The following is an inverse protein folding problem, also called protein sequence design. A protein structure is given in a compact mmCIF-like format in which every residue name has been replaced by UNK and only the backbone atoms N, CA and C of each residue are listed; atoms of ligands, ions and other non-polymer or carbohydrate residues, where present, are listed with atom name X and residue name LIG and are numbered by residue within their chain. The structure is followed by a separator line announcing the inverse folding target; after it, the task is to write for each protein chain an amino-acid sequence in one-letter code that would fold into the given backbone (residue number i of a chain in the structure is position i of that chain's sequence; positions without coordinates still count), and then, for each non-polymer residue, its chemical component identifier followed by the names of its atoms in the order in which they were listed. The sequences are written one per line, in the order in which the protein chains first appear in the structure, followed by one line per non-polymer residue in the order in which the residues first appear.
data_IF_693850577938
#
_entry.id   IF_693850577938
#
_cell.length_a   1.000
_cell.length_b   1.000
_cell.length_c   1.000
_cell.angle_alpha   90.00
_cell.angle_beta   90.00
_cell.angle_gamma   90.00
#
_symmetry.space_group_name_H-M   'P 1'
#
loop_
_entity.id
_entity.type
_entity.pdbx_description
1 polymer ?
#
# COMPACT_ATOMS: atom_id res chain seq x y z
N UNK A 1 -4.79 11.90 -2.07
CA UNK A 1 -4.00 11.06 -2.15
C UNK A 1 -3.40 11.24 -3.76
N UNK A 2 -1.48 10.89 -3.58
CA UNK A 2 -1.00 10.87 -4.72
C UNK A 2 -0.83 9.18 -5.28
N UNK A 3 -0.29 9.37 -6.48
CA UNK A 3 0.44 8.08 -6.62
C UNK A 3 1.81 7.19 -5.58
N UNK A 4 2.76 7.88 -5.32
CA UNK A 4 3.25 7.70 -4.37
C UNK A 4 2.97 6.67 -3.30
N UNK A 5 1.40 7.72 -2.74
CA UNK A 5 0.69 7.17 -1.25
C UNK A 5 -0.45 5.27 -1.82
N UNK A 6 -0.63 5.02 -3.30
CA UNK A 6 -0.91 4.25 -3.91
C UNK A 6 -0.15 3.50 -3.94
N UNK A 7 1.28 3.93 -3.96
CA UNK A 7 1.99 2.68 -4.41
C UNK A 7 2.47 2.14 -3.10
N UNK A 8 2.88 2.89 -1.76
CA UNK A 8 2.65 2.77 -0.69
C UNK A 8 1.76 1.33 0.17
N UNK A 9 0.57 1.76 -0.37
CA UNK A 9 -0.61 1.16 0.16
C UNK A 9 -0.57 -0.18 -0.69
N UNK A 10 -0.52 -0.55 -2.16
CA UNK A 10 -0.43 -1.58 -2.42
C UNK A 10 0.74 -2.41 -2.10
N UNK A 11 2.08 -2.20 -1.84
CA UNK A 11 3.59 -2.59 -1.47
C UNK A 11 2.77 -3.26 -0.11
N UNK A 12 2.20 -2.64 1.22
CA UNK A 12 1.71 -2.46 2.29
C UNK A 12 0.67 -4.28 2.08
N UNK A 13 0.20 -4.23 1.31
CA UNK A 13 -1.17 -5.08 1.06
C UNK A 13 -0.52 -6.59 0.65
N UNK A 14 0.51 -5.91 0.01
CA UNK A 14 1.02 -7.47 -1.18
C UNK A 14 1.86 -8.28 -0.31
N UNK A 15 2.66 -7.34 1.07
CA UNK A 15 3.86 -8.40 1.65
C UNK A 15 3.28 -8.54 2.90
N UNK A 16 1.70 -8.17 3.38
CA UNK A 16 1.26 -8.47 4.48
C UNK A 16 1.93 -8.45 5.77
N UNK A 17 3.29 -7.23 5.91
CA UNK A 17 4.34 -7.56 6.76
C UNK A 17 5.29 -5.76 6.37
N UNK A 18 4.97 -5.00 7.61
CA UNK A 18 5.14 -3.58 7.44
C UNK A 18 6.80 -3.95 7.21
N UNK A 19 7.61 -4.54 8.05
CA UNK A 19 9.28 -4.59 7.71
C UNK A 19 9.51 -4.54 6.00
N UNK A 20 8.80 -5.83 5.69
CA UNK A 20 9.06 -6.11 4.46
C UNK A 20 8.91 -5.57 3.37
N UNK A 21 7.98 -5.12 3.57
CA UNK A 21 7.37 -3.94 3.12
C UNK A 21 8.05 -2.73 2.80
N UNK A 22 8.65 -2.17 4.20
CA UNK A 22 9.81 -1.09 3.84
C UNK A 22 10.63 -1.36 3.74
N UNK A 23 11.25 -2.80 3.87
CA UNK A 23 12.82 -2.90 2.97
C UNK A 23 12.42 -2.74 1.68
N UNK A 24 11.16 -3.18 0.63
CA UNK A 24 10.61 -3.13 -0.62
C UNK A 24 10.67 -1.75 -1.22
N UNK A 25 10.25 -0.85 -0.34
CA UNK A 25 10.08 0.69 -0.45
C UNK A 25 11.71 1.29 -0.19
N UNK A 26 12.53 1.28 0.48
CA UNK A 26 13.63 1.61 0.82
C UNK A 26 13.20 2.68 1.86
N UNK A 27 12.27 2.25 2.76
CA UNK A 27 11.71 3.63 4.05
C UNK A 27 12.16 2.39 5.08
N UNK A 28 12.18 3.18 6.33
CA UNK A 28 12.11 2.43 7.66
C UNK A 28 10.88 1.95 8.09
N UNK A 29 10.95 1.13 9.01
CA UNK A 29 9.58 0.18 9.39
C UNK A 29 8.75 1.38 10.15
N UNK A 30 9.59 1.95 10.75
CA UNK A 30 8.86 3.27 11.76
C UNK A 30 8.26 4.58 10.79
N UNK A 31 9.16 4.43 9.74
CA UNK A 31 8.61 5.41 8.65
C UNK A 31 7.09 4.87 7.73
N UNK A 32 7.23 3.92 7.59
CA UNK A 32 6.08 3.34 6.75
C UNK A 32 4.78 2.77 8.40
N UNK A 33 5.07 2.93 9.22
CA UNK A 33 4.23 2.73 10.05
C UNK A 33 3.47 4.02 10.33
N UNK A 34 4.40 5.39 10.43
CA UNK A 34 3.62 6.56 10.53
C UNK A 34 2.90 6.93 9.51
N UNK A 35 3.53 6.80 8.25
CA UNK A 35 2.96 6.42 6.56
C UNK A 35 1.59 6.27 7.05
N UNK A 36 1.20 4.85 7.10
CA UNK A 36 -0.31 3.97 7.24
C UNK A 36 -1.24 4.38 8.25
N UNK A 37 -0.64 5.43 9.62
CA UNK A 37 -0.84 5.90 10.49
C UNK A 37 -1.81 7.19 9.96
N UNK A 38 -1.01 7.96 9.57
CA UNK A 38 -1.57 8.79 8.64
C UNK A 38 -2.74 9.11 7.63
N UNK A 39 -2.61 8.10 7.17
CA UNK A 39 -3.76 7.32 5.85
C UNK A 39 -4.97 7.01 6.57
N UNK A 40 -4.66 5.89 7.71
CA UNK A 40 -5.67 5.82 8.42
C UNK A 40 -6.85 6.99 9.40
N UNK A 41 -5.72 7.77 9.55
CA UNK A 41 -6.51 8.59 10.06
C UNK A 41 -7.23 9.56 9.28
N UNK A 42 -6.76 10.22 8.02
CA UNK A 42 -7.43 10.68 6.89
C UNK A 42 -8.53 10.24 6.55
N UNK A 43 -8.75 9.05 6.22
CA UNK A 43 -9.52 7.95 6.29
C UNK A 43 -10.92 7.97 6.99
N UNK A 44 -10.04 7.91 8.12
CA UNK A 44 -11.30 7.73 9.52
C UNK A 44 -11.88 6.09 9.47
N UNK A 45 -11.10 5.67 9.24
CA UNK A 45 -11.20 3.81 9.47
C UNK A 45 -9.88 3.28 9.45
N UNK A 46 -9.75 1.63 10.53
CA UNK A 46 -8.68 1.32 10.03
C UNK A 46 -8.33 0.53 8.78
N UNK A 47 -6.99 0.66 8.13
CA UNK A 47 -6.91 -0.19 6.99
C UNK A 47 -6.52 -1.36 6.74
N UNK A 48 -5.92 -1.71 8.09
CA UNK A 48 -5.20 -2.48 8.27
C UNK A 48 -5.30 -2.97 9.39
N UNK A 49 -5.67 -4.47 10.05
CA UNK A 49 -5.20 -5.08 11.29
C UNK A 49 -4.42 -5.88 11.38
N UNK A 50 -3.50 -5.38 13.28
CA UNK A 50 -2.37 -5.67 12.93
C UNK A 50 -2.20 -7.45 13.92
N UNK A 51 -1.59 -8.68 13.45
CA UNK A 51 -1.95 -9.41 14.32
C UNK A 51 -0.48 -10.91 14.00
N UNK A 52 0.22 -11.10 15.24
CA UNK A 52 1.22 -11.99 15.23
C UNK A 52 2.40 -11.23 14.26
N UNK A 53 2.46 -9.92 13.97
CA UNK A 53 3.33 -9.52 13.28
C UNK A 53 2.94 -9.04 11.71
N UNK A 54 1.79 -9.21 11.60
CA UNK A 54 1.12 -9.09 9.79
C UNK A 54 -0.02 -8.57 9.93
N UNK A 55 -0.05 -7.99 8.49
CA UNK A 55 -0.65 -7.01 8.24
C UNK A 55 -2.40 -7.78 7.41
N UNK A 56 -3.85 -7.81 7.84
CA UNK A 56 -4.57 -8.01 7.17
C UNK A 56 -5.66 -6.89 7.03
N UNK A 57 -5.85 -6.57 5.37
CA UNK A 57 -7.14 -5.96 5.01
C UNK A 57 -8.54 -5.68 5.98
N UNK A 58 -8.82 -4.25 6.14
CA UNK A 58 -10.35 -4.62 6.83
C UNK A 58 -10.81 -4.53 5.39
N UNK A 59 -12.12 -4.68 5.57
CA UNK A 59 -13.35 -4.29 4.01
C UNK A 59 -13.14 -2.75 3.73
N UNK A 60 -13.04 -2.25 4.16
CA UNK A 60 -12.56 -0.65 4.06
C UNK A 60 -11.23 -0.96 3.54
N UNK A 61 -10.50 -1.17 3.69
CA UNK A 61 -8.73 -1.33 3.53
C UNK A 61 -8.52 -2.22 1.95
N UNK A 62 -8.90 -3.37 1.89
CA UNK A 62 -9.21 -4.14 0.87
C UNK A 62 -9.87 -3.47 -0.46
N UNK A 63 -10.79 -2.50 0.21
CA UNK A 63 -11.14 -1.80 -1.08
C UNK A 63 -10.95 -0.72 -1.60
N UNK A 64 -9.83 -0.05 -0.29
CA UNK A 64 -9.00 1.41 -0.71
C UNK A 64 -7.58 0.76 -1.61
N UNK A 65 -6.75 -0.35 -1.08
CA UNK A 65 -5.93 -1.42 -1.92
C UNK A 65 -6.43 -1.53 -3.46
N UNK A 66 -7.52 -1.84 -3.97
CA UNK A 66 -7.99 -2.16 -4.89
C UNK A 66 -7.77 -1.08 -5.77
N UNK A 67 -8.55 -0.06 -5.42
CA UNK A 67 -8.53 1.08 -5.75
C UNK A 67 -7.72 2.01 -6.19
N UNK A 68 -6.64 1.31 -5.40
CA UNK A 68 -4.99 1.89 -5.44
C UNK A 68 -4.62 1.22 -6.74
N UNK A 69 -4.12 -0.33 -6.65
CA UNK A 69 -4.25 -1.05 -7.63
C UNK A 69 -4.23 -0.46 -9.02
N UNK A 70 -5.56 -0.29 -8.96
CA UNK A 70 -6.44 0.02 -10.46
C UNK A 70 -5.63 1.11 -10.84
N UNK A 71 -5.53 1.66 -10.08
CA UNK A 71 -4.31 3.50 -10.16
C UNK A 71 -3.64 3.32 -10.92
N UNK A 72 -2.83 2.86 -10.05
CA UNK A 72 -1.18 2.05 -10.06
C UNK A 72 -1.25 1.48 -11.71
N UNK A 73 -2.01 0.52 -12.15
CA UNK A 73 -1.80 0.02 -13.52
C UNK A 73 -2.26 0.46 -14.49
N UNK A 74 -3.11 1.59 -14.45
CA UNK A 74 -3.67 2.34 -15.89
C UNK A 74 -2.31 3.44 -15.65
N UNK A 75 -1.82 3.52 -14.82
CA UNK A 75 -0.18 4.44 -15.27
C UNK A 75 0.57 3.73 -15.75
N UNK A 76 0.66 2.32 -15.61
CA UNK A 76 1.42 1.02 -15.73
C UNK A 76 1.37 1.31 -17.43
N UNK A 77 0.19 0.99 -17.70
CA UNK A 77 -0.43 0.82 -19.28
C UNK A 77 -0.17 1.61 -19.82
N UNK A 78 0.20 2.97 -19.49
CA UNK A 78 0.34 3.96 -20.37
C UNK A 78 1.95 4.07 -20.78
N UNK A 79 2.64 3.58 -20.44
CA UNK A 79 4.17 3.11 -20.41
C UNK A 79 4.39 2.18 -21.79
N UNK A 80 5.15 3.62 -23.12
CA UNK A 80 4.96 2.28 -23.82
C UNK A 80 5.77 1.55 -24.19
N UNK A 81 7.11 1.25 -23.27
CA UNK A 81 8.41 0.74 -23.08
C UNK A 81 7.71 -0.83 -22.89
N UNK A 82 7.38 -0.76 -21.76
CA UNK A 82 6.94 -1.75 -21.22
C UNK A 82 6.99 -3.18 -22.02
N UNK A 83 7.79 -4.38 -21.96
CA UNK A 83 8.21 -5.49 -22.80
C UNK A 83 6.60 -6.22 -21.82
N UNK A 84 6.15 -7.21 -22.65
CA UNK A 84 4.79 -8.22 -22.65
C UNK A 84 5.83 -9.55 -23.04
N UNK A 85 6.20 -9.92 -22.46
CA UNK A 85 6.35 -11.58 -21.78
C UNK A 85 6.60 -12.15 -20.86
#
# INVERSE_FOLDING_TARGET
MNTRQYYYLSTIANYGNLSHAAQALHVSPSALSKFLAECERTFGFALFLRYNRRLYPTAVGRYVVECAQKILSLIHISEPTRPLY
#
